data_IF_272891289329
#
_entry.id   IF_272891289329
#
_cell.length_a   1.000
_cell.length_b   1.000
_cell.length_c   1.000
_cell.angle_alpha   90.00
_cell.angle_beta   90.00
_cell.angle_gamma   90.00
#
_symmetry.space_group_name_H-M   'P 1'
#
loop_
_entity.id
_entity.type
_entity.pdbx_description
1 polymer ?
#
# COMPACT_ATOMS: atom_id res chain seq x y z
N UNK A 1 -23.75 -29.69 -52.45
CA UNK A 1 -22.48 -29.47 -53.21
C UNK A 1 -22.91 -30.63 -53.90
N UNK A 2 -22.39 -30.21 -55.49
CA UNK A 2 -22.87 -30.88 -56.53
C UNK A 2 -21.43 -32.06 -56.42
N UNK A 3 -21.99 -33.79 -56.41
CA UNK A 3 -21.25 -34.72 -55.84
C UNK A 3 -19.63 -34.88 -57.02
N UNK A 4 -19.64 -34.34 -58.22
CA UNK A 4 -18.98 -34.26 -58.73
C UNK A 4 -17.46 -33.07 -58.14
N UNK A 5 -17.89 -31.86 -57.24
CA UNK A 5 -16.86 -30.89 -57.35
C UNK A 5 -16.36 -31.60 -56.33
N UNK A 6 -17.03 -32.13 -55.27
CA UNK A 6 -16.20 -32.46 -54.09
C UNK A 6 -15.02 -32.84 -54.22
N UNK A 7 -14.92 -34.04 -54.90
CA UNK A 7 -13.08 -34.66 -55.54
C UNK A 7 -12.42 -33.95 -55.92
N UNK A 8 -12.88 -32.74 -56.76
CA UNK A 8 -12.54 -31.82 -57.82
C UNK A 8 -11.62 -30.86 -56.78
N UNK A 9 -12.15 -30.47 -55.70
CA UNK A 9 -11.77 -29.57 -54.60
C UNK A 9 -11.01 -29.93 -54.65
N UNK A 10 -11.25 -31.30 -53.95
CA UNK A 10 -10.11 -32.21 -52.89
C UNK A 10 -8.77 -32.31 -53.56
N UNK A 11 -8.44 -32.45 -54.74
CA UNK A 11 -7.55 -32.87 -55.73
C UNK A 11 -6.88 -31.30 -55.81
N UNK A 12 -7.62 -30.51 -55.86
CA UNK A 12 -6.69 -28.82 -55.79
C UNK A 12 -6.08 -28.94 -54.72
N UNK A 13 -6.99 -28.73 -53.46
CA UNK A 13 -6.46 -28.93 -52.01
C UNK A 13 -4.70 -29.89 -52.21
N UNK A 14 -5.00 -30.72 -52.61
CA UNK A 14 -3.80 -31.68 -52.36
C UNK A 14 -2.58 -31.08 -53.18
N UNK A 15 -2.87 -30.75 -54.27
CA UNK A 15 -1.69 -30.29 -55.44
C UNK A 15 -1.33 -29.21 -54.77
N UNK A 16 -1.92 -28.26 -54.16
CA UNK A 16 -1.74 -26.71 -53.29
C UNK A 16 -0.50 -27.14 -52.10
N UNK A 17 -0.62 -28.72 -51.54
CA UNK A 17 0.32 -28.75 -50.73
C UNK A 17 1.30 -29.37 -51.07
N UNK A 18 1.48 -30.13 -51.96
CA UNK A 18 2.36 -30.51 -52.81
C UNK A 18 3.05 -29.88 -54.02
N UNK A 19 2.66 -29.09 -54.05
CA UNK A 19 3.59 -28.30 -55.04
C UNK A 19 3.29 -26.67 -54.96
N UNK A 20 3.92 -26.02 -53.72
CA UNK A 20 4.20 -24.42 -53.38
C UNK A 20 4.02 -23.86 -54.61
N UNK A 21 4.03 -24.03 -55.58
CA UNK A 21 4.48 -23.13 -57.28
C UNK A 21 3.26 -23.06 -57.72
N UNK A 22 2.89 -24.33 -57.67
CA UNK A 22 0.72 -24.36 -58.37
C UNK A 22 0.11 -23.36 -57.27
N UNK A 23 0.12 -23.43 -55.68
CA UNK A 23 -0.68 -22.81 -55.02
C UNK A 23 -0.21 -21.32 -55.13
N UNK A 24 0.92 -20.75 -55.47
CA UNK A 24 1.06 -19.74 -55.92
C UNK A 24 0.77 -18.86 -57.23
N UNK A 25 0.54 -19.65 -58.13
CA UNK A 25 -0.16 -19.16 -59.66
C UNK A 25 -1.65 -19.63 -59.40
N UNK A 26 -2.30 -20.50 -58.85
CA UNK A 26 -3.72 -20.59 -58.42
C UNK A 26 -3.95 -19.53 -57.71
N UNK A 27 -3.37 -19.44 -56.57
CA UNK A 27 -4.11 -17.85 -56.11
C UNK A 27 -4.13 -16.71 -57.11
N UNK A 28 -2.82 -16.47 -58.10
CA UNK A 28 -2.77 -14.86 -58.55
C UNK A 28 -3.76 -15.30 -59.71
N UNK A 29 -4.63 -16.19 -60.19
CA UNK A 29 -5.48 -16.62 -60.73
C UNK A 29 -6.79 -16.63 -60.68
N UNK A 30 -6.94 -16.98 -59.16
CA UNK A 30 -7.96 -16.15 -58.72
C UNK A 30 -7.92 -15.19 -58.37
N UNK A 31 -7.57 -14.31 -58.65
CA UNK A 31 -7.75 -11.94 -58.00
C UNK A 31 -7.42 -12.73 -56.27
N UNK A 32 -6.50 -14.01 -56.25
CA UNK A 32 -6.84 -13.86 -54.54
C UNK A 32 -5.16 -12.96 -54.76
N UNK A 33 -4.94 -11.60 -54.68
CA UNK A 33 -4.05 -10.81 -54.02
C UNK A 33 -3.46 -11.31 -52.69
N UNK A 34 -2.51 -12.04 -52.78
CA UNK A 34 -2.22 -12.27 -50.95
C UNK A 34 -2.25 -11.35 -50.15
N UNK A 35 -3.48 -11.55 -49.17
CA UNK A 35 -3.55 -10.96 -48.18
C UNK A 35 -1.73 -10.92 -47.70
N UNK A 36 -1.39 -9.88 -47.24
CA UNK A 36 -0.13 -9.80 -46.98
C UNK A 36 -0.29 -10.43 -45.24
N UNK A 37 1.18 -11.58 -45.33
CA UNK A 37 0.46 -12.49 -44.29
C UNK A 37 1.21 -12.12 -43.14
N UNK A 38 1.30 -11.01 -42.78
CA UNK A 38 1.39 -9.89 -42.03
C UNK A 38 0.28 -9.23 -41.55
N UNK A 39 -0.84 -9.22 -42.06
CA UNK A 39 -2.37 -9.17 -41.31
C UNK A 39 -2.57 -9.93 -40.09
N UNK A 40 -1.55 -11.19 -39.86
CA UNK A 40 -1.70 -12.08 -38.55
C UNK A 40 -1.41 -10.89 -37.89
N UNK A 41 -2.50 -10.19 -36.98
CA UNK A 41 -2.09 -9.12 -35.51
C UNK A 41 -1.30 -10.21 -34.72
N UNK A 42 0.09 -9.86 -34.72
CA UNK A 42 1.05 -10.52 -33.71
C UNK A 42 -0.07 -11.12 -32.22
N UNK A 43 0.19 -11.79 -31.52
CA UNK A 43 -0.37 -11.89 -30.67
C UNK A 43 0.44 -10.92 -29.20
N UNK A 44 1.66 -10.01 -29.51
CA UNK A 44 2.04 -9.41 -29.26
C UNK A 44 1.35 -8.15 -29.55
N UNK A 45 1.03 -7.54 -31.03
CA UNK A 45 0.03 -7.26 -30.60
C UNK A 45 -1.16 -6.48 -30.28
N UNK A 46 -1.71 -8.10 -30.18
CA UNK A 46 -3.06 -8.35 -29.69
C UNK A 46 -3.03 -8.01 -27.96
N UNK A 47 -1.90 -8.35 -27.64
CA UNK A 47 -1.45 -8.17 -25.60
C UNK A 47 -1.40 -7.08 -25.65
N UNK A 48 -0.77 -5.72 -26.81
CA UNK A 48 -0.82 -4.49 -26.46
C UNK A 48 -2.17 -3.86 -26.54
N UNK A 49 -3.16 -4.49 -27.22
CA UNK A 49 -4.31 -3.84 -27.57
C UNK A 49 -5.27 -4.38 -26.18
N UNK A 50 -4.71 -4.96 -25.84
CA UNK A 50 -5.25 -6.03 -24.42
C UNK A 50 -5.17 -4.57 -23.21
N UNK A 51 -4.14 -4.78 -23.04
CA UNK A 51 -3.55 -4.12 -22.30
C UNK A 51 -3.73 -2.48 -21.85
N UNK A 52 -3.66 -1.78 -23.29
CA UNK A 52 -4.13 -0.46 -23.57
C UNK A 52 -5.78 -0.04 -23.34
N UNK A 53 -6.34 -1.01 -23.13
CA UNK A 53 -7.93 -1.31 -22.79
C UNK A 53 -7.82 -1.52 -21.36
N UNK A 54 -7.04 -2.19 -20.70
CA UNK A 54 -7.58 -2.66 -19.14
C UNK A 54 -6.88 -1.57 -18.85
N UNK A 55 -5.63 -0.84 -19.17
CA UNK A 55 -5.17 0.50 -18.60
C UNK A 55 -6.55 1.04 -18.56
N UNK A 56 -7.16 1.67 -19.75
CA UNK A 56 -8.13 2.49 -19.76
C UNK A 56 -9.22 2.48 -18.08
N UNK A 57 -9.69 1.53 -18.11
CA UNK A 57 -10.35 0.84 -17.30
C UNK A 57 -9.45 1.19 -15.59
N UNK A 58 -8.56 0.22 -15.56
CA UNK A 58 -7.89 0.72 -14.43
C UNK A 58 -7.64 2.17 -13.99
N UNK A 59 -7.14 3.24 -14.53
CA UNK A 59 -7.15 4.40 -14.77
C UNK A 59 -8.50 5.03 -14.13
N UNK A 60 -9.85 4.78 -14.39
CA UNK A 60 -10.95 4.87 -14.63
C UNK A 60 -11.59 4.66 -12.80
N UNK A 61 -10.77 3.35 -12.74
CA UNK A 61 -10.94 2.64 -11.31
C UNK A 61 -10.47 3.73 -10.19
N UNK A 62 -9.05 4.06 -10.55
CA UNK A 62 -8.40 5.08 -9.51
C UNK A 62 -8.96 6.37 -9.47
N UNK A 63 -8.95 6.97 -10.52
CA UNK A 63 -10.04 7.90 -10.46
C UNK A 63 -11.19 8.15 -9.32
N UNK A 64 -11.94 6.94 -9.56
CA UNK A 64 -13.19 6.69 -9.00
C UNK A 64 -12.90 6.18 -7.23
N UNK A 65 -11.92 5.74 -6.92
CA UNK A 65 -10.81 5.52 -6.12
C UNK A 65 -10.27 6.80 -5.22
N UNK A 66 -10.08 7.51 -5.78
CA UNK A 66 -9.14 8.75 -5.06
C UNK A 66 -10.40 9.85 -5.38
N UNK A 67 -11.80 9.59 -5.83
CA UNK A 67 -12.91 10.69 -5.78
C UNK A 67 -13.03 11.31 -4.38
N UNK A 68 -13.31 12.76 -4.03
CA UNK A 68 -13.22 13.22 -3.07
C UNK A 68 -12.19 13.26 -2.18
N UNK A 69 -11.10 12.94 -2.65
CA UNK A 69 -10.03 12.79 -1.39
C UNK A 69 -9.59 14.39 -1.03
N UNK A 70 -9.35 14.34 0.17
CA UNK A 70 -8.91 15.85 0.79
C UNK A 70 -8.09 16.36 0.28
N UNK A 71 -6.98 15.43 -0.34
CA UNK A 71 -5.47 16.10 -0.60
C UNK A 71 -5.61 16.32 -1.99
N UNK A 72 -6.22 16.96 -2.46
CA UNK A 72 -6.36 17.66 -3.83
C UNK A 72 -5.24 17.61 -4.88
N UNK A 73 -3.74 18.02 -3.84
CA UNK A 73 -2.84 18.50 -4.78
C UNK A 73 -1.65 17.15 -5.25
N UNK A 74 -2.25 15.98 -4.94
CA UNK A 74 -1.87 14.60 -4.73
C UNK A 74 -2.42 13.51 -5.51
N UNK A 75 -3.49 13.62 -5.63
CA UNK A 75 -4.70 13.05 -6.56
C UNK A 75 -3.94 12.26 -7.38
N UNK A 76 -2.84 13.20 -8.98
CA UNK A 76 -2.60 12.88 -9.73
C UNK A 76 -1.40 11.45 -9.54
N UNK A 77 -0.51 11.72 -9.30
CA UNK A 77 0.61 10.94 -8.26
C UNK A 77 -0.12 9.76 -7.83
N UNK A 78 -0.91 10.05 -6.96
CA UNK A 78 -2.03 9.00 -6.39
C UNK A 78 -2.34 7.76 -7.25
N UNK A 79 -3.16 8.20 -8.48
CA UNK A 79 -3.78 7.80 -9.74
C UNK A 79 -2.31 6.83 -10.52
N UNK A 80 -1.57 7.47 -10.93
CA UNK A 80 -0.32 6.81 -11.58
C UNK A 80 0.20 6.01 -10.50
N UNK A 81 0.58 5.97 -9.34
CA UNK A 81 1.02 5.25 -8.54
C UNK A 81 -0.10 3.83 -8.39
N UNK A 82 -1.49 4.10 -8.41
CA UNK A 82 -2.12 3.11 -8.84
C UNK A 82 -2.43 2.31 -9.52
N UNK A 83 -2.03 3.13 -11.14
CA UNK A 83 -2.20 2.31 -12.05
C UNK A 83 -0.87 1.31 -12.21
N UNK A 84 0.24 1.70 -11.67
CA UNK A 84 1.25 0.84 -11.71
C UNK A 84 1.53 -0.08 -11.01
N UNK A 85 0.40 -0.40 -10.11
CA UNK A 85 0.22 -0.81 -9.17
C UNK A 85 -0.30 -2.25 -9.53
N UNK A 86 -1.68 -2.02 -10.15
CA UNK A 86 -2.47 -2.73 -11.01
C UNK A 86 -1.68 -3.25 -11.93
N UNK A 87 -1.22 -2.48 -12.86
CA UNK A 87 0.16 -2.81 -13.44
C UNK A 87 1.08 -4.35 -13.49
N UNK A 88 1.76 -3.71 -11.95
CA UNK A 88 2.41 -5.03 -11.06
C UNK A 88 1.49 -6.32 -10.80
N UNK A 89 0.46 -5.98 -10.64
CA UNK A 89 -0.02 -6.79 -10.24
C UNK A 89 -0.46 -8.22 -11.28
N UNK A 90 -0.99 -7.60 -12.50
CA UNK A 90 -1.24 -8.41 -13.56
C UNK A 90 -0.35 -9.33 -13.98
N UNK A 91 1.06 -8.22 -13.90
CA UNK A 91 2.39 -9.34 -14.24
C UNK A 91 3.38 -10.00 -13.13
N UNK A 92 2.22 -10.13 -12.21
CA UNK A 92 2.89 -10.82 -11.33
C UNK A 92 4.46 -10.59 -10.14
N UNK A 93 4.40 -9.17 -10.28
CA UNK A 93 5.92 -8.79 -10.27
C UNK A 93 5.21 -8.08 -9.09
N UNK A 94 5.04 -9.02 -7.34
CA UNK A 94 5.36 -8.78 -6.55
C UNK A 94 5.90 -7.33 -5.69
N UNK A 95 7.18 -7.50 -5.67
CA UNK A 95 8.10 -6.42 -5.15
C UNK A 95 7.51 -5.21 -5.71
N UNK A 96 7.62 -5.01 -7.19
CA UNK A 96 7.03 -3.36 -7.65
C UNK A 96 5.74 -2.57 -7.68
N UNK A 97 4.81 -4.09 -7.15
CA UNK A 97 3.59 -4.20 -6.40
C UNK A 97 3.66 -3.64 -4.95
N UNK A 98 4.41 -4.00 -4.22
CA UNK A 98 4.19 -3.78 -2.78
C UNK A 98 5.14 -2.50 -3.14
N UNK A 99 6.11 -1.54 -3.96
CA UNK A 99 6.40 -0.22 -3.93
C UNK A 99 5.59 0.58 -4.67
N UNK A 100 4.66 0.14 -5.75
CA UNK A 100 3.97 1.03 -5.89
C UNK A 100 2.84 1.51 -5.27
N UNK A 101 2.78 0.65 -4.13
CA UNK A 101 1.16 0.81 -2.90
C UNK A 101 1.96 0.83 -2.11
N UNK A 102 3.51 0.89 -1.81
CA UNK A 102 3.76 2.00 -0.50
C UNK A 102 3.74 3.28 -0.90
N UNK A 103 4.23 3.64 -2.06
CA UNK A 103 4.45 4.70 -2.79
C UNK A 103 3.24 6.08 -2.68
N UNK A 104 1.96 4.88 -2.48
CA UNK A 104 0.88 5.83 -2.39
C UNK A 104 0.21 5.92 -0.96
N UNK A 105 0.96 5.26 -0.06
CA UNK A 105 0.70 5.02 1.10
C UNK A 105 1.61 6.37 1.83
N UNK A 106 2.54 6.50 1.28
CA UNK A 106 4.22 7.08 1.76
C UNK A 106 3.99 8.38 1.43
N UNK A 107 3.58 8.89 0.43
CA UNK A 107 2.88 10.32 -0.25
C UNK A 107 1.58 11.02 0.57
N UNK A 108 0.75 10.05 1.04
CA UNK A 108 -0.21 10.81 1.98
C UNK A 108 0.35 10.99 2.85
N UNK A 109 0.67 9.77 3.96
CA UNK A 109 1.48 10.21 5.42
C UNK A 109 2.01 11.59 4.90
N UNK A 110 3.07 11.43 4.11
CA UNK A 110 4.06 12.64 4.56
C UNK A 110 3.45 13.94 4.05
N UNK A 111 2.29 14.09 3.24
CA UNK A 111 1.78 15.04 3.24
C UNK A 111 0.64 15.58 4.32
N UNK A 112 0.42 14.54 5.05
CA UNK A 112 -0.75 14.60 6.19
C UNK A 112 0.34 14.90 7.49
N UNK A 113 1.79 14.56 7.92
CA UNK A 113 2.54 14.98 8.49
C UNK A 113 3.24 15.97 8.63
N UNK A 114 2.80 16.67 7.23
CA UNK A 114 3.38 18.27 7.09
C UNK A 114 2.44 19.15 6.94
N UNK A 115 1.12 18.51 7.65
CA UNK A 115 0.28 19.95 7.76
C UNK A 115 0.77 20.47 9.61
N UNK A 116 0.59 21.94 9.42
CA UNK A 116 1.12 22.62 10.78
C UNK A 116 -0.17 22.11 11.63
N UNK A 117 -1.47 22.08 11.31
CA UNK A 117 -2.66 21.80 11.99
C UNK A 117 -2.13 20.33 13.16
N UNK A 118 -1.96 19.50 12.25
CA UNK A 118 -1.64 17.90 12.77
C UNK A 118 -0.45 17.96 14.02
N UNK A 119 0.28 18.83 13.90
CA UNK A 119 1.87 19.13 14.55
C UNK A 119 1.60 19.26 15.89
N UNK A 120 0.46 20.26 15.92
CA UNK A 120 0.05 20.97 17.24
C UNK A 120 -1.04 20.11 17.88
N UNK A 121 -1.57 19.27 17.34
CA UNK A 121 -2.54 18.21 17.71
C UNK A 121 -1.82 17.23 18.67
N UNK A 122 -1.06 16.62 17.67
CA UNK A 122 0.01 15.76 18.24
C UNK A 122 1.05 16.42 19.61
N UNK A 123 1.38 17.20 18.94
CA UNK A 123 2.43 17.90 20.05
C UNK A 123 1.99 18.01 21.31
N UNK A 124 0.08 18.04 21.32
CA UNK A 124 -0.18 18.37 22.80
C UNK A 124 -1.04 17.28 23.50
N UNK A 125 -1.23 16.32 22.41
CA UNK A 125 -2.20 15.13 22.79
C UNK A 125 -0.97 13.93 23.04
N UNK A 126 0.52 13.73 22.97
CA UNK A 126 1.04 12.82 22.93
C UNK A 126 1.03 12.49 24.91
N UNK A 127 0.85 12.92 25.98
CA UNK A 127 1.03 12.66 26.72
C UNK A 127 -0.53 12.61 27.56
N UNK A 128 -1.42 12.83 26.65
CA UNK A 128 -3.05 11.96 27.04
C UNK A 128 -3.53 11.03 26.77
N UNK A 129 -3.84 10.15 27.68
CA UNK A 129 -4.47 8.41 27.52
C UNK A 129 -5.33 7.80 26.34
N UNK A 130 -4.43 6.98 25.63
CA UNK A 130 -5.00 6.53 24.32
C UNK A 130 -6.07 6.06 23.88
N UNK A 131 -7.32 6.10 25.05
CA UNK A 131 -8.43 5.60 24.69
C UNK A 131 -9.47 6.43 25.30
N UNK A 132 -10.60 6.48 24.47
CA UNK A 132 -11.50 6.95 24.86
C UNK A 132 -12.22 6.27 26.15
N UNK A 133 -13.41 6.68 26.68
CA UNK A 133 -14.12 6.03 27.55
C UNK A 133 -15.28 5.37 26.91
N UNK A 134 -15.58 3.88 27.47
CA UNK A 134 -16.83 2.98 26.79
C UNK A 134 -17.35 2.51 27.50
N UNK A 135 -18.82 2.22 27.11
CA UNK A 135 -19.59 1.95 28.08
C UNK A 135 -21.28 2.13 27.16
N UNK A 136 -22.25 1.63 28.18
CA UNK A 136 -23.87 1.89 28.19
C UNK A 136 -24.23 3.10 27.92
N UNK A 137 -23.29 4.05 28.56
CA UNK A 137 -23.96 5.45 28.84
C UNK A 137 -23.04 6.69 28.00
N UNK A 138 -21.72 5.49 27.82
CA UNK A 138 -20.77 7.01 27.31
C UNK A 138 -20.59 7.17 25.50
N UNK A 139 -20.62 8.39 25.93
CA UNK A 139 -20.42 9.28 24.62
C UNK A 139 -19.30 8.84 23.69
N UNK A 140 -19.20 9.03 22.58
CA UNK A 140 -17.84 8.74 21.94
C UNK A 140 -17.97 10.33 21.83
N UNK A 141 -16.62 10.62 22.25
CA UNK A 141 -16.25 12.05 22.03
C UNK A 141 -14.38 12.10 22.40
N UNK A 142 -13.69 13.37 22.02
CA UNK A 142 -12.65 13.37 21.67
C UNK A 142 -12.18 13.98 23.35
N UNK A 143 -13.21 14.48 24.08
CA UNK A 143 -12.70 14.87 25.54
C UNK A 143 -13.40 13.93 26.11
N UNK A 144 -14.18 12.95 26.32
CA UNK A 144 -14.44 11.72 27.26
C UNK A 144 -13.25 10.69 26.85
N UNK A 145 -11.80 10.71 27.26
CA UNK A 145 -10.58 10.10 27.43
C UNK A 145 -11.03 9.01 28.93
N UNK A 146 -10.49 8.14 28.40
CA UNK A 146 -10.24 7.42 29.58
C UNK A 146 -9.07 7.52 30.89
N UNK A 147 -9.46 7.15 31.95
CA UNK A 147 -8.67 7.49 33.22
C UNK A 147 -7.56 6.18 33.22
N UNK A 148 -6.64 6.37 32.64
CA UNK A 148 -5.34 5.47 31.88
C UNK A 148 -4.12 6.39 32.55
N UNK A 149 -3.06 5.63 32.64
CA UNK A 149 -2.03 5.83 32.52
C UNK A 149 -1.05 5.63 31.27
N UNK A 150 -2.07 4.90 30.53
CA UNK A 150 -1.00 4.45 29.11
C UNK A 150 -1.46 5.18 28.18
N UNK A 151 -0.70 5.97 27.54
CA UNK A 151 -0.56 7.67 26.95
C UNK A 151 -0.71 6.74 25.25
N UNK A 152 -1.05 7.99 24.34
CA UNK A 152 -1.04 8.02 22.97
C UNK A 152 0.35 7.67 22.58
N UNK A 153 1.24 8.04 23.27
CA UNK A 153 2.79 8.09 23.15
C UNK A 153 3.00 6.28 22.82
N UNK A 154 2.70 5.63 24.42
CA UNK A 154 3.09 4.58 24.72
C UNK A 154 2.21 3.66 23.33
N UNK A 155 0.80 3.76 23.04
CA UNK A 155 0.50 3.02 21.93
C UNK A 155 1.19 3.03 20.80
N UNK A 156 1.56 4.54 20.23
CA UNK A 156 2.16 4.80 19.05
C UNK A 156 3.49 4.01 18.62
N UNK A 157 4.46 4.29 19.94
CA UNK A 157 5.63 4.07 20.20
C UNK A 157 6.38 2.96 20.91
N UNK A 158 5.47 1.98 21.21
CA UNK A 158 5.55 1.26 21.99
C UNK A 158 7.00 1.22 22.75
N UNK A 159 6.91 2.13 23.80
CA UNK A 159 7.71 2.42 24.94
C UNK A 159 8.84 3.72 24.56
N UNK A 160 8.91 3.97 23.40
CA UNK A 160 10.01 4.89 22.90
C UNK A 160 9.29 6.22 23.00
N UNK A 161 8.92 6.55 23.67
CA UNK A 161 8.24 7.86 24.18
C UNK A 161 8.85 9.07 23.74
N UNK A 162 10.31 9.13 23.63
CA UNK A 162 10.91 10.35 23.65
C UNK A 162 10.79 10.63 21.85
N UNK A 163 10.60 9.72 21.11
CA UNK A 163 9.91 10.13 20.02
C UNK A 163 8.85 11.01 19.54
N UNK A 164 8.03 11.34 20.87
CA UNK A 164 6.82 12.65 20.95
C UNK A 164 7.27 13.65 20.89
N UNK A 165 8.40 14.05 20.95
CA UNK A 165 9.01 15.43 20.99
C UNK A 165 9.79 15.71 19.52
N UNK A 166 9.56 14.69 18.86
CA UNK A 166 9.76 15.23 17.31
C UNK A 166 8.49 15.73 16.44
N UNK A 167 8.67 16.60 16.16
CA UNK A 167 7.85 17.25 14.72
C UNK A 167 7.59 15.69 14.03
N UNK A 168 5.88 15.57 13.71
CA UNK A 168 5.92 14.39 12.67
C UNK A 168 6.23 14.18 11.35
N UNK A 169 6.61 14.93 11.16
CA UNK A 169 7.50 15.14 9.37
C UNK A 169 9.11 14.16 9.54
N UNK A 170 9.69 14.41 10.91
CA UNK A 170 10.97 14.05 11.10
C UNK A 170 10.90 12.66 11.67
N UNK A 171 9.71 11.64 11.93
CA UNK A 171 9.51 10.88 12.51
C UNK A 171 9.62 9.79 11.47
N UNK A 172 10.29 8.25 11.69
CA UNK A 172 10.94 7.05 10.81
C UNK A 172 9.33 7.06 10.07
N UNK A 173 9.21 6.33 9.26
CA UNK A 173 8.13 6.09 8.31
C UNK A 173 7.04 5.51 8.81
N UNK A 174 7.37 4.65 9.53
CA UNK A 174 6.57 3.35 10.53
C UNK A 174 5.88 4.18 11.29
N UNK A 175 6.83 5.32 11.82
CA UNK A 175 5.71 5.92 13.31
C UNK A 175 5.11 7.01 12.56
N UNK A 176 5.10 7.52 11.59
CA UNK A 176 4.58 8.31 10.47
C UNK A 176 3.08 8.01 10.55
N UNK A 177 3.09 6.51 9.98
CA UNK A 177 2.04 5.90 9.19
C UNK A 177 0.60 5.72 10.73
N UNK A 178 1.49 5.10 12.23
CA UNK A 178 1.18 4.97 12.77
C UNK A 178 0.86 6.33 13.75
N UNK A 179 1.38 7.19 13.22
CA UNK A 179 0.54 8.63 13.94
C UNK A 179 -0.34 9.06 13.09
N UNK A 180 -0.61 8.88 12.20
CA UNK A 180 -1.51 9.41 10.98
C UNK A 180 -3.14 8.64 11.31
N UNK A 181 -2.88 6.77 11.24
CA UNK A 181 -3.50 5.92 11.25
C UNK A 181 -4.66 6.41 12.88
N UNK A 182 -3.83 6.92 13.79
CA UNK A 182 -3.97 6.98 14.82
C UNK A 182 -4.93 8.53 15.27
N UNK A 183 -4.31 9.49 14.88
CA UNK A 183 -4.97 10.91 14.71
C UNK A 183 -5.97 11.37 13.56
N UNK A 184 -5.65 10.99 12.77
CA UNK A 184 -6.54 11.23 11.50
C UNK A 184 -7.37 9.78 11.13
N UNK A 185 -6.81 8.03 11.41
CA UNK A 185 -7.94 7.55 11.01
C UNK A 185 -8.88 7.38 12.11
N UNK A 186 -8.44 6.76 13.11
CA UNK A 186 -9.60 6.60 14.74
C UNK A 186 -10.00 8.28 15.15
N UNK A 187 -9.67 9.48 14.37
CA UNK A 187 -9.88 10.47 15.13
C UNK A 187 -9.21 11.12 16.33
N UNK A 188 -8.19 10.57 16.92
CA UNK A 188 -7.68 10.19 18.44
C UNK A 188 -8.67 9.85 19.49
N UNK A 189 -9.52 9.32 19.11
CA UNK A 189 -10.98 8.66 19.47
C UNK A 189 -11.11 7.16 20.02
N UNK A 190 -9.72 6.18 19.59
CA UNK A 190 -10.03 4.72 19.25
C UNK A 190 -10.18 4.27 21.12
N UNK A 191 -11.27 3.45 20.68
CA UNK A 191 -11.81 2.66 21.71
C UNK A 191 -10.61 1.30 22.44
N UNK A 192 -10.62 0.96 23.66
CA UNK A 192 -9.99 -0.41 23.80
C UNK A 192 -10.33 -1.57 23.41
N UNK A 193 -11.71 -1.65 22.54
CA UNK A 193 -11.95 -2.84 21.78
C UNK A 193 -11.12 -2.53 20.25
N UNK A 194 -10.75 -1.20 20.24
CA UNK A 194 -9.99 -1.14 18.52
C UNK A 194 -8.28 -1.56 18.60
N UNK A 195 -8.02 -2.12 20.32
CA UNK A 195 -6.66 -1.76 19.47
C UNK A 195 -6.18 -3.54 19.20
N UNK A 196 -6.75 -4.51 18.84
CA UNK A 196 -6.05 -5.47 18.39
C UNK A 196 -6.34 -5.49 16.19
N UNK A 197 -7.42 -4.31 16.26
CA UNK A 197 -7.59 -3.91 15.06
C UNK A 197 -6.73 -2.73 14.59
N UNK A 198 -6.20 -1.82 15.58
CA UNK A 198 -4.85 -0.74 14.91
C UNK A 198 -3.42 -1.97 15.16
N UNK A 199 -3.55 -2.90 15.77
CA UNK A 199 -2.58 -3.40 15.90
C UNK A 199 -2.33 -4.52 14.77
N UNK A 200 -3.56 -4.82 14.38
CA UNK A 200 -3.14 -5.88 13.10
C UNK A 200 -2.81 -4.82 11.50
N UNK A 201 -4.05 -3.98 11.57
CA UNK A 201 -3.71 -3.17 10.34
C UNK A 201 -2.64 -1.98 10.37
N UNK A 202 -2.01 -1.70 11.53
CA UNK A 202 -0.48 -1.30 11.62
C UNK A 202 0.26 -2.22 11.48
N UNK A 203 0.54 -3.97 11.56
CA UNK A 203 1.33 -4.62 11.74
C UNK A 203 1.24 -4.93 10.25
N UNK A 204 0.23 -4.73 9.17
CA UNK A 204 0.20 -5.23 7.83
C UNK A 204 0.84 -4.23 7.00
N UNK A 205 0.16 -2.55 7.27
CA UNK A 205 1.25 -1.66 6.63
C UNK A 205 2.89 -1.81 6.67
N UNK A 206 3.41 -2.53 7.99
CA UNK A 206 4.75 -2.81 8.23
C UNK A 206 5.20 -4.09 7.05
N UNK A 207 4.43 -4.93 7.17
CA UNK A 207 4.80 -6.34 6.12
C UNK A 207 4.66 -5.20 4.66
N UNK A 208 3.61 -4.36 3.80
CA UNK A 208 4.16 -4.05 3.16
C UNK A 208 5.27 -3.23 3.28
N UNK A 209 5.84 -2.74 4.06
CA UNK A 209 7.35 -1.17 4.16
C UNK A 209 8.17 -2.37 4.03
N UNK A 210 8.16 -3.89 4.48
CA UNK A 210 8.96 -4.47 4.53
C UNK A 210 9.15 -5.17 3.12
N UNK A 211 8.48 -5.45 2.66
CA UNK A 211 8.35 -5.91 1.41
C UNK A 211 8.88 -5.20 0.21
N UNK A 212 8.26 -3.68 0.45
CA UNK A 212 8.56 -2.51 -0.57
C UNK A 212 10.55 -2.56 -0.31
N UNK A 213 11.15 -2.95 1.00
CA UNK A 213 12.41 -2.74 1.06
C UNK A 213 13.35 -3.76 -0.01
N UNK A 214 12.68 -4.38 -0.45
CA UNK A 214 13.09 -5.71 -1.48
C UNK A 214 13.47 -5.02 -2.43
N UNK A 215 13.53 -4.19 -2.69
CA UNK A 215 13.69 -3.27 -4.35
C UNK A 215 14.96 -2.43 -3.73
N UNK A 216 15.45 -2.06 -2.75
CA UNK A 216 16.99 -1.49 -2.49
C UNK A 216 17.51 -2.56 -2.09
N UNK A 217 18.56 -2.53 -3.53
CA UNK A 217 19.50 -3.01 -3.74
C UNK A 217 20.62 -2.76 -2.93
N UNK A 218 21.15 -3.49 -2.03
CA UNK A 218 22.29 -3.01 -1.21
C UNK A 218 22.20 -3.40 0.81
N UNK A 219 21.14 -3.44 1.23
CA UNK A 219 21.14 -3.71 2.68
C UNK A 219 21.06 -5.37 3.25
N UNK A 220 21.44 -5.69 4.06
CA UNK A 220 21.95 -6.84 4.96
C UNK A 220 19.99 -6.52 5.31
N UNK A 221 19.19 -7.70 5.24
CA UNK A 221 18.14 -8.21 5.98
C UNK A 221 18.62 -8.50 7.58
N UNK A 222 17.89 -7.87 8.62
CA UNK A 222 17.90 -8.37 9.54
C UNK A 222 17.00 -9.53 9.74
N UNK A 223 17.37 -10.39 10.76
CA UNK A 223 16.74 -11.67 10.90
C UNK A 223 14.95 -11.64 11.03
N UNK A 224 14.70 -10.62 11.71
CA UNK A 224 13.19 -10.60 11.50
C UNK A 224 12.57 -9.44 10.34
N UNK A 225 13.41 -8.64 9.30
CA UNK A 225 12.98 -8.65 8.30
C UNK A 225 13.00 -9.79 7.50
N UNK A 226 13.96 -10.52 7.62
CA UNK A 226 13.82 -11.97 6.48
C UNK A 226 12.82 -12.58 6.59
N UNK A 227 12.42 -13.02 8.37
CA UNK A 227 11.05 -13.59 8.68
C UNK A 227 9.57 -13.07 8.44
N UNK A 228 9.73 -11.97 8.39
CA UNK A 228 8.71 -11.02 7.75
C UNK A 228 8.06 -10.89 6.57
N UNK A 229 9.69 -11.17 5.47
CA UNK A 229 9.62 -11.51 3.89
C UNK A 229 9.13 -12.60 3.42
N UNK A 230 9.79 -13.76 4.54
CA UNK A 230 9.37 -15.36 3.94
C UNK A 230 7.96 -15.81 4.55
N UNK A 231 7.38 -15.12 5.16
CA UNK A 231 6.15 -15.55 5.95
C UNK A 231 5.03 -14.55 4.60
N UNK A 232 5.82 -13.32 3.97
CA UNK A 232 4.59 -12.68 3.38
C UNK A 232 4.88 -13.34 2.15
N UNK A 233 6.23 -14.25 1.52
CA UNK A 233 6.30 -15.15 0.32
C UNK A 233 5.55 -16.43 0.44
N UNK A 234 5.47 -16.85 0.98
CA UNK A 234 5.16 -17.81 1.44
C UNK A 234 3.49 -17.96 1.01
N UNK A 235 3.23 -16.57 0.95
CA UNK A 235 1.65 -16.81 1.19
C UNK A 235 1.04 -15.74 0.30
N UNK A 236 1.91 -15.65 -0.70
CA UNK A 236 2.28 -14.05 -1.87
C UNK A 236 0.69 -13.65 -2.62
N UNK A 237 -0.01 -14.92 -2.74
CA UNK A 237 -1.37 -14.71 -3.59
C UNK A 237 -2.46 -13.77 -2.26
N UNK A 238 -2.31 -14.50 -1.57
CA UNK A 238 -3.04 -13.72 0.05
C UNK A 238 -2.33 -12.33 0.31
N UNK A 239 -1.38 -12.04 0.41
CA UNK A 239 -1.35 -10.54 0.57
C UNK A 239 -1.18 -9.65 -0.59
N UNK A 240 -1.67 -10.17 -1.67
CA UNK A 240 -1.75 -9.43 -3.00
C UNK A 240 -3.61 -8.60 -2.39
N UNK A 241 -4.45 -9.41 -2.21
CA UNK A 241 -5.50 -9.38 -1.33
C UNK A 241 -5.83 -8.29 -0.43
N UNK A 242 -4.93 -8.77 0.96
CA UNK A 242 -4.69 -8.17 2.08
C UNK A 242 -3.94 -6.87 2.10
N UNK A 243 -2.69 -6.16 1.18
CA UNK A 243 -2.13 -5.36 0.70
C UNK A 243 -3.22 -4.15 0.03
N UNK A 244 -3.53 -4.62 -0.85
CA UNK A 244 -4.73 -4.05 -1.39
C UNK A 244 -6.12 -3.42 -0.57
N UNK A 245 -6.83 -4.49 0.52
CA UNK A 245 -7.76 -4.05 1.41
C UNK A 245 -7.64 -3.23 2.60
N UNK A 246 -5.65 -3.01 3.05
CA UNK A 246 -5.32 -2.17 3.63
C UNK A 246 -5.21 -1.01 3.09
N UNK A 247 -4.60 -0.63 1.57
CA UNK A 247 -4.60 -0.03 0.81
C UNK A 247 -6.14 1.02 1.14
N UNK A 248 -7.10 0.27 0.26
CA UNK A 248 -8.29 0.47 0.42
C UNK A 248 -8.73 1.68 2.02
N UNK A 249 -8.82 0.75 3.04
CA UNK A 249 -8.91 0.91 4.31
C UNK A 249 -8.31 1.95 5.16
N UNK A 250 -6.98 2.48 4.80
CA UNK A 250 -6.30 3.36 4.67
C UNK A 250 -6.64 4.68 4.12
N UNK A 251 -7.19 4.67 2.83
CA UNK A 251 -7.28 5.91 1.95
C UNK A 251 -9.04 6.15 2.57
N UNK A 252 -9.89 5.29 2.64
CA UNK A 252 -11.39 5.33 3.67
C UNK A 252 -11.34 6.18 5.37
N UNK A 253 -10.01 5.90 5.84
CA UNK A 253 -9.60 5.84 7.55
C UNK A 253 -9.51 7.24 6.97
N UNK A 254 -8.54 8.11 6.01
CA UNK A 254 -8.06 9.53 5.88
C UNK A 254 -9.61 10.22 5.74
N UNK A 255 -9.83 10.09 4.55
CA UNK A 255 -11.40 10.78 3.89
C UNK A 255 -12.42 11.17 5.36
N UNK A 256 -12.66 9.59 6.25
CA UNK A 256 -13.58 9.69 6.99
C UNK A 256 -12.96 10.62 8.49
N UNK A 257 -11.56 10.29 8.87
CA UNK A 257 -10.94 11.04 9.84
C UNK A 257 -10.80 12.53 9.52
N UNK A 258 -10.97 12.81 8.41
CA UNK A 258 -10.67 14.50 7.80
C UNK A 258 -11.22 15.21 8.24
N UNK A 259 -12.92 15.19 8.00
CA UNK A 259 -13.36 15.73 8.44
C UNK A 259 -13.77 15.99 10.10
N UNK A 260 -13.18 15.54 10.97
CA UNK A 260 -13.00 15.78 12.28
C UNK A 260 -11.81 16.47 12.46
N UNK A 261 -10.79 16.73 11.76
CA UNK A 261 -9.50 17.55 11.87
C UNK A 261 -9.81 18.82 12.76
N UNK A 262 -10.75 19.33 12.40
CA UNK A 262 -11.03 21.05 12.86
C UNK A 262 -11.32 20.64 14.61
N UNK A 263 -12.09 19.63 14.65
CA UNK A 263 -13.07 19.51 16.15
C UNK A 263 -11.75 18.93 17.04
N UNK A 264 -11.04 17.95 16.27
CA UNK A 264 -9.84 17.95 17.19
C UNK A 264 -8.49 18.69 17.38
N UNK A 265 -8.55 19.60 16.40
CA UNK A 265 -7.68 21.12 16.93
C UNK A 265 -8.33 21.71 18.14
N UNK A 266 -9.44 22.06 17.80
CA UNK A 266 -9.76 22.89 19.04
C UNK A 266 -9.91 22.25 20.36
N UNK A 267 -10.43 21.17 20.44
CA UNK A 267 -10.04 19.97 21.36
C UNK A 267 -8.32 20.48 21.94
N UNK A 268 -7.50 20.12 21.30
CA UNK A 268 -5.90 20.24 21.38
C UNK A 268 -5.96 21.54 21.63
N UNK A 269 -6.18 22.83 21.45
CA UNK A 269 -6.47 24.22 21.83
C UNK A 269 -6.91 24.22 23.60
N UNK A 270 -7.67 23.58 23.54
CA UNK A 270 -8.03 23.88 25.02
C UNK A 270 -7.20 23.40 26.19
N UNK A 271 -6.57 22.04 25.49
CA UNK A 271 -5.52 21.63 26.41
C UNK A 271 -4.17 22.13 27.04
N UNK A 272 -3.70 21.89 28.23
CA UNK A 272 -2.29 22.18 28.28
C UNK A 272 -1.69 20.68 27.70
N UNK A 273 -0.18 21.24 27.76
CA UNK A 273 0.48 20.10 26.86
C UNK A 273 0.94 19.27 28.45
N UNK A 274 1.12 17.66 27.86
CA UNK A 274 1.17 17.33 28.41
C UNK A 274 2.50 16.31 28.11
N UNK A 275 3.48 16.11 28.87
CA UNK A 275 4.31 14.62 28.54
C UNK A 275 4.30 13.77 28.87
N UNK A 276 4.41 12.69 27.96
CA UNK A 276 4.09 11.68 28.18
C UNK A 276 5.73 10.95 29.76
N UNK A 277 4.99 10.47 30.59
CA UNK A 277 6.15 9.71 31.23
C UNK A 277 6.60 8.48 30.74
N UNK A 278 7.64 8.10 30.30
CA UNK A 278 8.32 7.19 30.25
C UNK A 278 7.93 6.20 31.14
N UNK A 279 7.50 4.97 30.88
CA UNK A 279 7.31 3.71 31.19
C UNK A 279 8.59 2.94 31.25
N UNK A 280 9.64 2.79 30.73
CA UNK A 280 10.34 2.22 30.23
C UNK A 280 11.53 2.50 31.25
N UNK A 281 12.02 1.14 31.48
CA UNK A 281 13.59 1.60 32.31
C UNK A 281 14.47 2.16 31.73
N UNK A 282 14.65 3.55 32.74
CA UNK A 282 15.70 4.36 32.53
C UNK A 282 16.98 3.13 32.68
N UNK A 283 17.95 2.60 31.84
CA UNK A 283 19.36 2.21 31.27
C UNK A 283 20.29 3.58 32.02
N UNK A 284 20.18 3.24 33.61
CA UNK A 284 21.16 4.12 34.07
C UNK A 284 22.57 3.27 33.79
N UNK A 285 22.86 4.00 32.90
CA UNK A 285 24.59 3.76 32.55
C UNK A 285 24.88 2.41 32.20
N UNK A 286 25.54 2.10 30.74
CA UNK A 286 26.35 1.34 30.56
C UNK A 286 26.87 0.75 31.79
N UNK A 287 26.86 -0.31 32.31
CA UNK A 287 27.82 -1.12 33.07
C UNK A 287 29.07 -1.05 32.05
N UNK A 288 30.09 -0.85 32.15
CA UNK A 288 30.99 -1.62 31.87
C UNK A 288 31.44 -2.86 32.00
N UNK A 289 31.30 -3.81 31.44
CA UNK A 289 32.06 -4.52 31.56
C UNK A 289 33.32 -4.58 31.60
N UNK A 290 34.30 -5.08 32.78
CA UNK A 290 35.63 -6.17 31.96
C UNK A 290 35.69 -6.42 30.81
N UNK A 291 36.59 -5.97 30.05
CA UNK A 291 36.57 -6.76 28.74
C UNK A 291 37.22 -8.14 28.65
N UNK A 292 36.30 -9.37 29.12
CA UNK A 292 36.68 -10.75 28.94
C UNK A 292 37.12 -10.96 27.40
N UNK A 293 38.53 -10.91 27.54
CA UNK A 293 39.14 -11.37 26.45
C UNK A 293 39.01 -12.86 25.31
N UNK A 294 37.46 -13.01 25.42
CA UNK A 294 36.96 -14.35 25.00
C UNK A 294 36.38 -13.20 23.20
N UNK A 295 37.24 -13.77 22.26
CA UNK A 295 36.75 -14.03 21.06
C UNK A 295 34.92 -14.32 20.90
N UNK A 296 34.31 -13.45 20.53
CA UNK A 296 32.61 -13.95 20.31
C UNK A 296 33.28 -13.77 18.61
N UNK A 297 32.87 -15.18 18.37
CA UNK A 297 32.97 -15.18 16.45
C UNK A 297 31.48 -14.08 16.08
N UNK A 298 32.20 -13.91 15.03
CA UNK A 298 31.38 -12.69 14.27
C UNK A 298 30.12 -13.22 13.49
#
# INVERSE_FOLDING_TARGET
>A
MDEKLLPTLNKIIQLTEQNPEFGAELRKKLGMTAIPMDMSISDDRLSQIYEYCIEKIVHKQAEDFYLNFPLSSIIPTLIDDYCRMEYFRRKDSFGDFCLAMYQQIESVTNRICNLPQLNEIAEKLWGYPAYIKTGENAKISIDNRADSKFTIADLVFVQYTDKSMSALQALYAMDKIKSVVYFVGYGAMMKYSDYENYVSFTTTLRELYQCRNMNHRGNVLKPWEEEIINKVNTSKSIYYFKFLGTLTQYIEDIKSGWNNLPALYEYAKSLGKKRPTSTGLKVLRKIELPKDNKKRFK
#
